data_IF_127347022163
#
_entry.id   IF_127347022163
#
_cell.length_a   1.000
_cell.length_b   1.000
_cell.length_c   1.000
_cell.angle_alpha   90.00
_cell.angle_beta   90.00
_cell.angle_gamma   90.00
#
_symmetry.space_group_name_H-M   'P 1'
#
loop_
_entity.id
_entity.type
_entity.pdbx_description
1 polymer ?
#
# COMPACT_ATOMS: atom_id res chain seq x y z
N UNK A 1 -2.72 -22.98 -35.59
CA UNK A 1 -2.14 -21.80 -35.41
C UNK A 1 -3.03 -21.81 -33.88
N UNK A 2 -2.63 -22.38 -32.98
CA UNK A 2 -3.04 -22.44 -31.40
C UNK A 2 -3.35 -20.78 -30.99
N UNK A 3 -4.71 -20.64 -30.86
CA UNK A 3 -4.76 -19.56 -29.53
C UNK A 3 -4.92 -19.57 -28.66
N UNK A 4 -3.96 -19.26 -28.13
CA UNK A 4 -3.06 -18.88 -26.68
C UNK A 4 -4.37 -18.19 -26.08
N UNK A 5 -5.83 -18.33 -25.61
CA UNK A 5 -6.33 -17.33 -24.95
C UNK A 5 -5.69 -17.27 -23.83
N UNK A 6 -5.50 -15.74 -23.62
CA UNK A 6 -4.43 -15.06 -22.36
C UNK A 6 -5.26 -15.43 -21.06
N UNK A 7 -4.47 -15.76 -20.04
CA UNK A 7 -5.21 -16.67 -18.76
C UNK A 7 -5.60 -15.08 -18.07
N UNK A 8 -7.00 -14.59 -17.45
CA UNK A 8 -7.19 -13.85 -16.97
C UNK A 8 -7.19 -14.00 -15.31
N UNK A 9 -6.85 -13.27 -14.51
CA UNK A 9 -6.63 -13.07 -13.19
C UNK A 9 -7.50 -12.54 -12.32
N UNK A 10 -8.33 -12.96 -11.52
CA UNK A 10 -9.14 -12.03 -10.95
C UNK A 10 -8.55 -10.94 -9.77
N UNK A 11 -8.51 -9.65 -10.02
CA UNK A 11 -7.73 -8.95 -8.84
C UNK A 11 -8.79 -8.05 -7.84
N UNK A 12 -8.57 -8.04 -6.65
CA UNK A 12 -9.13 -7.41 -5.85
C UNK A 12 -8.04 -6.41 -5.24
N UNK A 13 -9.00 -4.76 -4.49
CA UNK A 13 -8.12 -4.14 -3.44
C UNK A 13 -9.23 -3.92 -2.58
N UNK A 14 -8.74 -4.46 -1.36
CA UNK A 14 -9.39 -4.35 -0.28
C UNK A 14 -9.00 -3.30 1.00
N UNK A 15 -9.92 -2.85 1.82
CA UNK A 15 -9.35 -2.87 3.55
C UNK A 15 -8.60 -4.22 3.59
N UNK A 16 -7.84 -3.81 4.51
CA UNK A 16 -6.91 -4.45 5.16
C UNK A 16 -7.83 -4.74 6.91
N UNK A 17 -7.59 -6.06 7.43
CA UNK A 17 -7.93 -6.11 8.82
C UNK A 17 -7.00 -6.62 9.61
N UNK A 18 -7.57 -6.79 10.95
CA UNK A 18 -6.29 -7.40 12.14
C UNK A 18 -5.76 -8.98 11.35
N UNK A 19 -7.17 -9.84 10.96
CA UNK A 19 -6.25 -10.92 10.79
C UNK A 19 -5.35 -10.78 9.34
N UNK A 20 -5.20 -10.16 8.38
CA UNK A 20 -4.08 -9.76 7.41
C UNK A 20 -2.62 -9.69 8.31
N UNK A 21 -2.80 -9.31 9.77
CA UNK A 21 -1.45 -9.04 9.91
C UNK A 21 -0.43 -9.63 9.12
N UNK A 22 -0.43 -10.82 9.58
CA UNK A 22 0.83 -11.87 9.13
C UNK A 22 1.21 -11.90 7.72
N UNK A 23 0.38 -11.52 6.84
CA UNK A 23 0.70 -11.17 5.08
C UNK A 23 1.15 -9.82 5.46
N UNK A 24 1.01 -8.47 6.24
CA UNK A 24 1.07 -7.50 6.00
C UNK A 24 3.03 -7.59 6.20
N UNK A 25 3.22 -8.21 7.44
CA UNK A 25 4.27 -8.15 7.56
C UNK A 25 5.35 -8.47 6.87
N UNK A 26 4.55 -9.96 6.57
CA UNK A 26 5.56 -10.59 4.78
C UNK A 26 5.97 -9.77 4.22
N UNK A 27 5.18 -8.77 3.60
CA UNK A 27 5.32 -7.99 2.86
C UNK A 27 5.83 -6.71 2.89
N UNK A 28 6.42 -5.92 4.13
CA UNK A 28 6.85 -5.69 4.60
C UNK A 28 8.86 -5.88 4.36
N UNK A 29 8.54 -7.15 5.09
CA UNK A 29 9.76 -7.92 4.81
C UNK A 29 10.13 -7.85 3.68
N UNK A 30 9.68 -8.65 2.67
CA UNK A 30 10.20 -8.88 1.29
C UNK A 30 10.09 -7.06 0.87
N UNK A 31 9.78 -5.89 1.40
CA UNK A 31 9.67 -4.56 0.67
C UNK A 31 11.35 -4.17 1.23
N UNK A 32 11.54 -4.74 2.73
CA UNK A 32 13.06 -4.35 2.96
C UNK A 32 13.92 -5.15 1.94
N UNK A 33 13.77 -6.29 2.03
CA UNK A 33 14.75 -7.20 1.01
C UNK A 33 14.65 -6.95 -0.58
N UNK A 34 14.26 -6.02 -0.86
CA UNK A 34 14.05 -5.75 -1.99
C UNK A 34 15.07 -3.82 -2.05
N UNK A 35 14.36 -3.26 -1.21
CA UNK A 35 14.94 -2.35 -0.64
C UNK A 35 16.63 -2.00 -0.39
N UNK A 36 16.95 -3.52 0.27
CA UNK A 36 18.22 -3.53 1.48
C UNK A 36 18.21 -2.88 2.29
N UNK A 37 17.11 -2.72 3.07
CA UNK A 37 16.55 -1.88 4.01
C UNK A 37 16.11 -2.97 5.25
N UNK A 38 16.71 -4.34 5.48
CA UNK A 38 16.16 -5.43 6.20
C UNK A 38 16.96 -5.11 7.63
N UNK A 39 18.16 -4.12 7.81
CA UNK A 39 18.33 -4.29 9.02
C UNK A 39 17.70 -3.11 9.66
N UNK A 40 16.62 -2.12 9.19
CA UNK A 40 15.92 -1.88 9.68
C UNK A 40 14.68 -2.05 10.18
N UNK A 41 14.15 -3.60 9.86
CA UNK A 41 13.06 -4.10 9.94
C UNK A 41 13.42 -4.69 11.03
N UNK A 42 12.44 -4.20 12.01
CA UNK A 42 12.13 -4.70 13.48
C UNK A 42 10.08 -5.13 13.78
N UNK A 43 9.38 -4.69 12.68
CA UNK A 43 8.03 -5.17 12.91
C UNK A 43 7.82 -5.88 13.36
N UNK A 44 6.87 -6.48 14.28
CA UNK A 44 6.07 -7.81 14.84
C UNK A 44 5.14 -7.54 14.25
N UNK A 45 3.77 -9.20 14.70
CA UNK A 45 2.89 -8.89 14.79
C UNK A 45 2.17 -8.46 15.29
N UNK A 46 2.21 -8.20 16.81
CA UNK A 46 2.23 -7.28 17.74
C UNK A 46 2.15 -6.13 17.89
N UNK A 47 2.95 -5.47 16.94
CA UNK A 47 3.33 -4.23 17.19
C UNK A 47 2.34 -3.40 15.91
N UNK A 48 3.01 -4.59 14.98
CA UNK A 48 1.66 -3.76 13.74
C UNK A 48 0.32 -3.63 13.88
N UNK A 49 -0.11 -5.14 14.95
CA UNK A 49 -1.62 -5.12 14.72
C UNK A 49 -2.33 -4.07 16.00
N UNK A 50 -1.33 -3.73 16.86
CA UNK A 50 -0.99 -2.52 18.22
C UNK A 50 -1.42 -1.04 17.06
N UNK A 51 -0.98 -1.06 15.87
CA UNK A 51 -0.66 0.47 15.43
C UNK A 51 -1.80 0.55 14.14
N UNK A 52 -1.71 -0.41 13.19
CA UNK A 52 -2.51 -0.33 12.32
C UNK A 52 -4.14 -0.60 12.77
N UNK A 53 -4.15 -1.20 13.64
CA UNK A 53 -5.85 -2.42 13.96
C UNK A 53 -6.23 -2.03 15.29
N UNK A 54 -6.03 -0.67 15.89
CA UNK A 54 -6.38 -0.47 16.95
C UNK A 54 -7.92 -0.67 17.61
N UNK A 55 -8.25 -0.73 18.82
CA UNK A 55 -9.52 -0.90 19.43
C UNK A 55 -9.76 -0.32 20.61
N UNK A 56 -11.05 1.05 20.26
CA UNK A 56 -11.60 0.93 19.48
C UNK A 56 -11.26 0.99 17.78
N UNK A 57 -11.95 0.85 16.82
CA UNK A 57 -11.16 1.26 15.72
C UNK A 57 -11.66 2.35 14.97
N UNK A 58 -10.44 2.95 14.78
CA UNK A 58 -10.16 4.62 13.95
C UNK A 58 -11.15 3.78 12.37
N UNK A 59 -11.95 5.04 11.43
CA UNK A 59 -12.30 5.50 10.39
C UNK A 59 -10.97 5.34 9.57
N UNK A 60 -10.72 3.88 8.65
CA UNK A 60 -9.76 4.49 7.47
C UNK A 60 -9.43 5.53 6.64
N UNK A 61 -8.69 5.92 6.31
CA UNK A 61 -8.07 6.98 6.24
C UNK A 61 -7.92 8.51 6.66
N UNK A 62 -8.35 8.35 7.91
CA UNK A 62 -8.49 9.16 8.88
C UNK A 62 -7.48 8.55 10.01
N UNK A 63 -7.27 7.48 9.49
CA UNK A 63 -5.94 7.17 10.58
C UNK A 63 -5.01 6.21 9.45
N UNK A 64 -3.71 5.59 10.49
CA UNK A 64 -3.30 4.67 9.34
C UNK A 64 -4.01 3.54 8.80
N UNK A 65 -4.11 3.31 7.40
CA UNK A 65 -4.90 2.22 6.53
C UNK A 65 -4.01 1.64 6.09
N UNK A 66 -4.22 0.26 5.45
CA UNK A 66 -3.64 -0.71 4.73
C UNK A 66 -4.37 -1.41 3.52
N UNK A 67 -4.32 -1.12 2.63
CA UNK A 67 -5.43 -1.63 0.59
C UNK A 67 -4.24 -2.80 1.18
N UNK A 68 -5.15 -4.24 0.39
CA UNK A 68 -3.99 -4.90 -0.03
C UNK A 68 -4.46 -5.04 -1.40
N UNK A 69 -3.78 -5.98 -2.17
CA UNK A 69 -4.03 -6.11 -3.61
C UNK A 69 -4.25 -7.83 -3.35
N UNK A 70 -5.31 -8.67 -3.51
CA UNK A 70 -5.28 -9.82 -3.58
C UNK A 70 -5.75 -10.50 -5.15
N UNK A 71 -5.34 -11.25 -5.43
CA UNK A 71 -5.19 -12.20 -7.23
C UNK A 71 -6.36 -13.76 -6.48
N UNK A 72 -6.68 -14.36 -7.66
CA UNK A 72 -7.70 -15.26 -7.70
C UNK A 72 -8.05 -15.97 -9.15
N UNK A 73 -7.72 -17.28 -9.29
CA UNK A 73 -8.48 -17.61 -10.32
C UNK A 73 -9.49 -17.73 -10.20
N UNK A 74 -9.91 -17.73 -9.53
CA UNK A 74 -11.91 -17.50 -8.89
C UNK A 74 -12.59 -16.44 -9.14
N UNK A 75 -13.44 -15.45 -9.51
CA UNK A 75 -14.19 -14.82 -9.36
C UNK A 75 -13.90 -13.76 -7.89
N UNK A 76 -14.05 -12.93 -7.81
CA UNK A 76 -14.16 -12.15 -6.35
C UNK A 76 -16.10 -11.90 -5.93
N UNK A 77 -16.76 -12.31 -4.99
CA UNK A 77 -17.84 -11.86 -4.73
C UNK A 77 -18.06 -10.56 -4.91
N UNK A 78 -18.89 -9.98 -5.88
CA UNK A 78 -19.95 -9.01 -5.84
C UNK A 78 -20.21 -7.79 -4.55
N UNK A 79 -19.10 -7.27 -4.57
CA UNK A 79 -19.35 -6.16 -2.72
C UNK A 79 -19.96 -4.92 -2.97
N UNK A 80 -21.11 -4.51 -3.74
CA UNK A 80 -21.68 -3.49 -3.83
C UNK A 80 -22.11 -2.80 -2.50
N UNK A 81 -21.32 -2.33 -1.86
CA UNK A 81 -21.57 -1.20 -1.02
C UNK A 81 -22.10 0.20 -1.60
N UNK A 82 -22.92 0.59 -0.80
CA UNK A 82 -23.42 2.07 -0.92
C UNK A 82 -22.61 3.04 -0.70
N UNK A 83 -22.32 3.76 -1.98
CA UNK A 83 -21.22 4.77 -2.75
C UNK A 83 -20.95 5.77 -1.64
N UNK A 84 -21.26 5.70 -0.45
CA UNK A 84 -20.83 6.31 0.36
C UNK A 84 -19.00 7.56 0.42
N UNK A 85 -19.02 8.47 0.35
CA UNK A 85 -17.66 9.01 0.07
C UNK A 85 -16.79 8.73 0.99
N UNK A 86 -17.04 8.35 2.35
CA UNK A 86 -16.33 7.95 3.58
C UNK A 86 -16.39 6.66 3.82
N UNK A 87 -16.97 5.98 2.91
CA UNK A 87 -16.41 4.25 2.94
C UNK A 87 -15.73 3.49 1.42
N UNK A 88 -14.63 3.21 1.36
CA UNK A 88 -14.00 2.47 0.68
C UNK A 88 -14.41 0.84 0.37
N UNK A 89 -15.08 0.98 -0.65
CA UNK A 89 -16.13 -0.31 -0.90
C UNK A 89 -14.78 -1.09 -2.37
N UNK A 90 -14.39 -2.06 -1.71
CA UNK A 90 -13.37 -2.98 -2.63
C UNK A 90 -13.47 -3.11 -4.09
N UNK A 91 -12.04 -2.54 -4.93
CA UNK A 91 -12.25 -2.40 -5.90
C UNK A 91 -12.30 -4.22 -7.22
N UNK A 92 -12.76 -4.54 -7.37
CA UNK A 92 -12.82 -5.65 -8.55
C UNK A 92 -12.41 -5.42 -9.50
N UNK A 93 -11.92 -6.06 -10.55
CA UNK A 93 -11.12 -5.91 -11.78
C UNK A 93 -10.29 -7.57 -12.29
N UNK A 94 -10.15 -6.84 -13.45
CA UNK A 94 -9.50 -8.43 -14.25
C UNK A 94 -8.06 -7.99 -14.67
N UNK A 95 -6.95 -8.57 -14.80
CA UNK A 95 -5.52 -8.52 -15.28
C UNK A 95 -5.73 -9.51 -16.48
N UNK A 96 -4.94 -9.58 -17.35
CA UNK A 96 -5.14 -10.24 -18.81
C UNK A 96 -3.35 -10.84 -18.93
N UNK A 97 -3.27 -11.88 -18.35
CA UNK A 97 -1.79 -12.42 -18.67
C UNK A 97 -1.23 -12.76 -19.76
N UNK A 98 -0.48 -12.14 -20.48
CA UNK A 98 0.41 -13.22 -21.86
C UNK A 98 0.98 -14.53 -21.37
N UNK A 99 1.46 -14.80 -20.58
CA UNK A 99 1.93 -16.01 -19.94
C UNK A 99 1.60 -16.08 -18.72
N UNK A 100 1.02 -17.93 -17.97
CA UNK A 100 1.10 -18.26 -16.53
C UNK A 100 2.50 -16.94 -15.96
N UNK A 101 2.12 -17.32 -14.83
CA UNK A 101 3.47 -16.24 -14.08
C UNK A 101 3.49 -17.86 -12.82
N UNK A 102 5.21 -17.59 -13.06
CA UNK A 102 5.56 -18.36 -11.89
C UNK A 102 5.32 -17.66 -10.34
N UNK A 103 4.84 -17.75 -9.41
CA UNK A 103 4.74 -17.55 -8.31
C UNK A 103 5.32 -18.54 -6.92
N UNK A 104 6.40 -18.79 -6.65
CA UNK A 104 6.70 -19.36 -5.73
C UNK A 104 6.29 -19.39 -4.08
N UNK A 105 6.34 -17.86 -3.65
CA UNK A 105 5.64 -17.59 -2.78
C UNK A 105 4.24 -17.52 -2.41
N UNK A 106 3.48 -18.61 -3.42
CA UNK A 106 1.96 -18.22 -3.49
C UNK A 106 1.20 -18.79 -2.44
N UNK A 107 1.50 -19.95 -1.76
CA UNK A 107 1.43 -20.51 -0.56
C UNK A 107 1.87 -19.66 0.61
N UNK A 108 2.59 -19.38 0.61
CA UNK A 108 3.52 -17.93 1.85
C UNK A 108 2.59 -17.22 1.63
N UNK A 109 1.69 -16.34 0.74
CA UNK A 109 0.93 -15.55 0.94
C UNK A 109 -0.23 -15.31 0.58
N UNK A 110 -0.89 -16.65 0.82
CA UNK A 110 -2.56 -17.31 0.66
C UNK A 110 -2.62 -16.28 1.91
N UNK A 111 -3.96 -15.79 1.48
CA UNK A 111 -5.25 -14.89 2.20
C UNK A 111 -5.76 -15.78 3.33
N UNK A 112 -5.46 -15.14 4.46
CA UNK A 112 -6.22 -16.31 5.62
C UNK A 112 -7.30 -16.29 5.48
N UNK A 113 -8.38 -15.65 4.00
CA UNK A 113 -9.41 -15.83 3.50
C UNK A 113 -9.85 -17.37 3.10
N UNK A 114 -8.95 -17.55 2.74
CA UNK A 114 -9.15 -18.84 2.04
C UNK A 114 -9.27 -18.82 0.40
N UNK A 115 -9.80 -19.73 -0.46
CA UNK A 115 -10.90 -19.71 -1.30
C UNK A 115 -9.59 -19.63 -2.70
N UNK A 116 -8.13 -19.83 -2.31
CA UNK A 116 -6.78 -19.97 -3.47
C UNK A 116 -6.80 -18.41 -3.66
N UNK A 117 -6.84 -17.28 -3.05
CA UNK A 117 -6.73 -16.23 -3.33
C UNK A 117 -5.32 -15.80 -2.45
N UNK A 118 -4.48 -15.59 -3.57
CA UNK A 118 -2.99 -14.93 -2.72
C UNK A 118 -3.01 -13.26 -2.79
N UNK A 119 -2.52 -12.97 -1.59
CA UNK A 119 -1.90 -11.71 -1.25
C UNK A 119 -0.85 -11.51 -2.23
N UNK A 120 -0.85 -10.41 -2.61
CA UNK A 120 0.33 -10.07 -4.20
C UNK A 120 1.06 -8.58 -3.83
N UNK A 121 0.49 -7.43 -2.79
CA UNK A 121 1.17 -6.22 -2.80
C UNK A 121 0.05 -5.47 -1.52
N UNK A 122 0.87 -4.26 -1.07
CA UNK A 122 -0.50 -3.24 -0.35
C UNK A 122 -0.26 -2.35 -0.81
N UNK A 123 -0.71 -0.97 0.19
CA UNK A 123 -0.71 -0.05 0.31
C UNK A 123 -0.73 0.35 1.84
N UNK A 124 0.31 1.31 2.02
CA UNK A 124 -0.11 1.94 3.30
C UNK A 124 -0.10 2.92 3.55
N UNK A 125 -0.97 3.59 4.07
CA UNK A 125 -1.28 5.18 4.16
C UNK A 125 -1.94 5.93 5.12
N UNK A 126 -1.80 7.21 5.73
CA UNK A 126 -2.33 7.75 6.48
C UNK A 126 -2.68 9.08 6.08
N UNK A 127 -3.63 9.48 7.06
CA UNK A 127 -3.70 11.43 7.03
C UNK A 127 -2.73 12.33 7.41
N UNK A 128 -2.30 13.42 6.09
CA UNK A 128 -1.72 14.17 7.04
C UNK A 128 -2.60 15.46 6.73
N UNK A 129 -1.60 16.97 6.89
CA UNK A 129 -2.84 18.27 6.70
C UNK A 129 -1.88 19.46 5.73
N UNK A 130 -2.24 19.81 5.06
CA UNK A 130 -1.90 21.08 4.39
C UNK A 130 -2.32 22.35 4.84
N UNK A 131 -1.65 23.23 5.80
CA UNK A 131 -1.87 24.56 6.16
C UNK A 131 -2.14 25.46 5.33
N UNK A 132 -1.60 25.32 3.81
CA UNK A 132 -2.28 26.11 2.96
C UNK A 132 -3.16 26.07 2.22
N UNK A 133 -3.43 24.78 1.98
CA UNK A 133 -5.08 24.36 1.73
C UNK A 133 -6.34 24.51 2.14
N UNK A 134 -5.60 24.55 3.79
CA UNK A 134 -6.44 24.27 4.72
C UNK A 134 -7.64 23.10 4.77
N UNK A 135 -7.17 22.23 4.17
CA UNK A 135 -7.43 20.88 3.95
C UNK A 135 -6.59 19.34 4.61
N UNK A 136 -7.38 18.40 4.86
CA UNK A 136 -6.74 16.92 5.08
C UNK A 136 -6.06 16.86 3.75
N UNK A 137 -4.61 16.39 3.80
CA UNK A 137 -4.27 15.15 2.70
C UNK A 137 -4.07 13.62 3.09
N UNK A 138 -3.57 13.35 2.53
CA UNK A 138 -3.47 11.40 2.00
C UNK A 138 -1.48 11.43 1.92
N UNK A 139 -1.28 10.80 3.01
CA UNK A 139 0.19 10.38 2.89
C UNK A 139 0.39 8.95 2.83
N UNK A 140 1.07 8.62 1.47
CA UNK A 140 1.56 6.91 1.17
C UNK A 140 2.44 6.99 1.42
N UNK A 141 2.79 5.72 2.51
CA UNK A 141 4.05 5.58 3.20
C UNK A 141 4.85 4.50 1.79
N UNK A 142 3.78 3.59 1.82
CA UNK A 142 4.55 2.54 1.45
C UNK A 142 3.42 1.87 0.14
N UNK A 143 4.15 1.59 -0.84
CA UNK A 143 3.33 0.90 -2.20
C UNK A 143 4.59 0.01 -2.75
N UNK A 144 3.89 -1.65 -2.52
CA UNK A 144 4.56 -2.93 -3.20
C UNK A 144 4.26 -3.72 -3.58
N UNK A 145 4.14 -3.78 -4.83
CA UNK A 145 3.71 -5.19 -5.55
C UNK A 145 5.20 -6.67 -5.43
N UNK A 146 4.58 -7.59 -5.01
CA UNK A 146 5.21 -8.70 -5.02
C UNK A 146 6.05 -9.23 -6.79
N UNK A 147 7.34 -9.45 -6.36
CA UNK A 147 8.23 -9.26 -7.95
C UNK A 147 7.68 -10.34 -8.73
N UNK A 148 6.99 -11.29 -8.74
CA UNK A 148 6.08 -11.82 -9.51
C UNK A 148 5.02 -11.43 -10.25
N UNK A 149 4.29 -10.15 -9.95
CA UNK A 149 3.48 -9.56 -10.17
C UNK A 149 3.34 -8.13 -10.73
N UNK A 150 4.66 -7.87 -10.47
CA UNK A 150 5.56 -6.71 -11.51
C UNK A 150 5.18 -6.31 -12.79
N UNK A 151 4.94 -5.52 -12.97
CA UNK A 151 4.95 -4.74 -15.06
C UNK A 151 3.87 -5.18 -14.71
N UNK A 152 2.82 -5.82 -14.64
CA UNK A 152 1.08 -5.87 -15.01
C UNK A 152 0.40 -5.14 -14.33
N UNK A 153 0.51 -3.26 -14.14
CA UNK A 153 -0.76 -2.68 -14.02
C UNK A 153 -0.76 -2.73 -12.37
N UNK A 154 -0.62 -3.20 -11.89
CA UNK A 154 -1.80 -3.79 -10.44
C UNK A 154 -0.22 -2.37 -9.33
N UNK A 155 0.93 -1.56 -9.34
CA UNK A 155 1.33 -0.95 -8.80
C UNK A 155 -0.01 0.72 -8.90
N UNK A 156 -0.11 0.99 -10.31
CA UNK A 156 -1.19 1.49 -10.60
C UNK A 156 -2.89 1.46 -10.19
N UNK A 157 -3.07 0.64 -10.30
CA UNK A 157 -4.05 0.37 -9.65
C UNK A 157 -4.35 0.48 -8.21
N UNK A 158 -3.35 -0.20 -7.18
CA UNK A 158 -3.30 0.41 -5.75
C UNK A 158 -2.67 1.89 -5.44
N UNK A 159 -2.28 2.68 -5.91
CA UNK A 159 -1.94 3.69 -6.27
C UNK A 159 -3.42 4.76 -6.29
N UNK A 160 -4.11 4.45 -7.75
CA UNK A 160 -5.32 4.90 -8.18
C UNK A 160 -6.31 4.42 -7.02
N UNK A 161 -6.14 3.75 -6.29
CA UNK A 161 -7.51 2.88 -5.41
C UNK A 161 -7.63 4.25 -4.28
N UNK A 162 -5.82 4.77 -3.68
CA UNK A 162 -5.93 5.34 -2.07
C UNK A 162 -5.97 6.45 -2.37
N UNK A 163 -5.67 7.14 -3.90
CA UNK A 163 -5.45 8.64 -4.33
C UNK A 163 -7.21 8.82 -4.66
N UNK A 164 -7.64 8.12 -5.58
CA UNK A 164 -9.21 8.66 -5.81
C UNK A 164 -9.87 8.04 -4.43
N UNK A 165 -9.67 7.51 -2.98
CA UNK A 165 -10.65 7.44 -2.01
C UNK A 165 -10.19 8.58 -1.26
N UNK A 166 -8.90 9.30 -1.35
CA UNK A 166 -8.88 10.56 -0.73
C UNK A 166 -9.10 11.59 -2.03
N UNK A 167 -9.48 11.60 -3.24
CA UNK A 167 -10.27 12.73 -3.42
C UNK A 167 -11.86 12.76 -3.50
N UNK A 168 -12.30 11.60 -3.03
CA UNK A 168 -13.57 11.01 -2.52
C UNK A 168 -14.13 12.18 -1.41
N UNK A 169 -13.38 11.53 -0.41
CA UNK A 169 -13.54 12.37 0.96
C UNK A 169 -12.73 13.94 0.67
N UNK A 170 -12.64 14.78 -0.30
CA UNK A 170 -12.28 16.06 -0.52
C UNK A 170 -10.86 16.28 -0.07
N UNK A 171 -10.02 15.15 -0.07
CA UNK A 171 -8.90 15.55 0.51
C UNK A 171 -7.97 16.92 -0.39
N UNK A 172 -6.87 17.67 -0.07
CA UNK A 172 -6.66 18.31 -0.84
C UNK A 172 -5.48 18.02 -1.42
N UNK A 173 -4.48 17.03 -0.90
CA UNK A 173 -3.41 16.35 -1.66
C UNK A 173 -3.21 14.72 -1.21
N UNK A 174 -2.29 14.07 -2.11
CA UNK A 174 -1.90 12.99 -2.05
C UNK A 174 -0.46 13.37 -2.09
N UNK A 175 0.20 12.44 -1.34
CA UNK A 175 1.87 12.94 -1.33
C UNK A 175 2.74 11.06 -1.25
N UNK A 176 3.62 11.32 -1.24
CA UNK A 176 4.44 10.25 -1.32
C UNK A 176 6.19 10.15 -1.66
N UNK A 177 7.11 9.81 -1.48
CA UNK A 177 8.04 9.78 -1.44
C UNK A 177 8.99 9.08 -2.60
N UNK A 178 9.72 9.06 -3.63
CA UNK A 178 10.40 8.74 -4.44
C UNK A 178 11.99 8.72 -4.30
N UNK A 179 12.62 7.94 -5.02
CA UNK A 179 14.42 7.99 -4.86
C UNK A 179 14.97 8.18 -5.88
N UNK A 180 15.94 9.39 -5.80
CA UNK A 180 16.08 10.50 -7.05
C UNK A 180 16.53 9.49 -8.17
N UNK A 181 17.29 8.60 -7.99
CA UNK A 181 17.47 7.50 -8.92
C UNK A 181 16.90 7.06 -9.61
N UNK A 182 15.71 7.11 -9.05
CA UNK A 182 14.52 5.20 -9.34
C UNK A 182 13.56 6.50 -10.91
N UNK A 183 13.74 6.67 -12.11
CA UNK A 183 13.81 7.28 -12.83
C UNK A 183 12.04 6.79 -13.92
N UNK A 184 12.31 5.68 -13.66
CA UNK A 184 11.09 4.75 -14.01
C UNK A 184 9.91 5.12 -12.94
N UNK A 185 10.31 4.86 -11.90
CA UNK A 185 8.97 5.12 -10.64
C UNK A 185 8.87 6.96 -10.86
N UNK A 186 9.54 8.12 -11.41
CA UNK A 186 9.00 9.36 -11.48
C UNK A 186 8.68 9.63 -12.62
N UNK A 187 8.75 8.97 -14.03
CA UNK A 187 8.26 9.08 -14.94
C UNK A 187 6.93 8.58 -14.84
N UNK A 188 6.66 7.25 -14.44
CA UNK A 188 5.05 6.88 -13.79
C UNK A 188 4.27 7.93 -13.27
N UNK A 189 4.97 8.63 -11.83
CA UNK A 189 4.04 9.19 -11.14
C UNK A 189 3.58 10.44 -12.33
N UNK A 190 4.84 11.24 -12.95
CA UNK A 190 4.32 12.09 -13.52
C UNK A 190 3.38 12.16 -14.72
N UNK A 191 3.49 10.80 -15.79
CA UNK A 191 2.40 10.31 -16.43
C UNK A 191 0.64 10.38 -15.55
N UNK A 192 0.92 9.83 -14.69
CA UNK A 192 -0.68 10.13 -13.52
C UNK A 192 -0.74 11.42 -12.72
N UNK A 193 -0.06 12.01 -13.29
CA UNK A 193 -0.17 14.08 -13.18
C UNK A 193 0.39 14.21 -11.60
N UNK A 194 1.27 13.27 -11.18
CA UNK A 194 1.89 13.97 -9.77
C UNK A 194 3.24 15.19 -10.23
N UNK A 195 3.08 15.81 -9.28
CA UNK A 195 4.34 17.22 -9.61
C UNK A 195 5.46 16.59 -8.74
N UNK A 196 6.58 16.11 -9.19
CA UNK A 196 7.98 16.05 -8.17
C UNK A 196 8.86 17.52 -7.53
N UNK A 197 8.87 17.50 -6.42
CA UNK A 197 9.18 18.27 -6.06
C UNK A 197 10.71 18.66 -5.48
N UNK A 198 11.56 18.82 -6.37
CA UNK A 198 12.65 18.54 -5.87
C UNK A 198 13.78 19.48 -5.32
N UNK A 199 13.21 20.43 -5.22
CA UNK A 199 13.63 21.66 -2.83
C UNK A 199 13.06 20.80 -2.65
N UNK A 200 12.18 19.99 -2.15
CA UNK A 200 11.95 19.73 -0.49
C UNK A 200 12.44 18.51 -0.92
N UNK A 201 13.48 18.67 0.52
CA UNK A 201 14.25 17.66 1.29
C UNK A 201 13.40 17.13 2.74
N UNK A 202 13.75 15.29 2.57
CA UNK A 202 12.94 14.78 3.74
C UNK A 202 14.24 14.73 4.94
N UNK A 203 13.46 15.28 6.24
CA UNK A 203 14.74 15.59 7.41
C UNK A 203 14.27 14.20 8.11
N UNK A 204 14.82 13.70 8.46
CA UNK A 204 14.67 12.52 9.33
C UNK A 204 15.72 12.91 10.49
N UNK A 205 14.65 12.71 11.86
CA UNK A 205 15.50 12.50 13.54
C UNK A 205 15.16 11.05 13.76
N UNK A 206 16.37 10.22 13.93
CA UNK A 206 16.08 9.15 14.45
C UNK A 206 16.76 8.60 15.15
N UNK A 207 16.22 7.16 16.28
CA UNK A 207 17.33 6.31 17.59
C UNK A 207 18.04 7.23 18.45
N UNK A 208 19.15 7.05 18.82
CA UNK A 208 19.57 8.14 19.80
C UNK A 208 19.39 9.50 19.45
N UNK A 209 19.27 9.98 18.54
CA UNK A 209 19.13 11.57 18.25
C UNK A 209 17.57 12.04 18.30
N UNK A 210 16.86 10.98 18.39
CA UNK A 210 15.10 11.50 18.51
C UNK A 210 14.81 11.41 20.25
N UNK A 211 15.40 10.18 20.71
CA UNK A 211 15.55 9.52 22.40
C UNK A 211 16.10 10.95 22.79
N UNK A 212 17.17 11.55 22.76
CA UNK A 212 18.00 12.98 22.96
C UNK A 212 16.53 13.96 23.50
N UNK A 213 15.69 14.21 22.90
CA UNK A 213 14.65 15.06 22.88
C UNK A 213 13.40 14.58 23.96
N UNK A 214 13.35 13.22 23.91
CA UNK A 214 12.61 12.92 24.99
C UNK A 214 12.85 12.86 26.25
N UNK A 215 14.03 13.01 26.77
CA UNK A 215 14.66 13.45 28.15
C UNK A 215 15.56 12.20 29.03
N UNK A 216 16.86 12.62 28.65
CA UNK A 216 18.02 12.03 29.12
C UNK A 216 19.47 12.46 29.25
N UNK A 217 19.57 13.53 28.97
CA UNK A 217 20.80 14.27 28.64
C UNK A 217 20.49 15.89 29.41
N UNK A 218 21.37 16.63 30.37
CA UNK A 218 20.69 17.90 30.47
C UNK A 218 20.77 18.82 29.44
N UNK A 219 20.20 19.96 29.42
CA UNK A 219 20.60 20.82 28.75
C UNK A 219 21.81 21.71 29.62
N UNK A 220 22.76 21.92 28.29
CA UNK A 220 23.77 23.31 28.21
C UNK A 220 22.91 24.04 27.50
#
# INVERSE_FOLDING_TARGET
MSSSTAAAMNVRIRLADAGDVPNIRRLIHQMAEFELLTHLFSATDSSLSSTLFPSPPVPPFRSFTVLLLELSPNTFPDTKTDSDADTFSPIIDKIFLDSPVSDPDSSTFASARGGGVVVAGFVLCFPNYSSFLAKPGLYIEDIFVREAWRRKGLGRMMLSAAAGQAARMGYGRVEWVVLDWNQNAIDFYKEMGAEVLPMWRICRLSGESLDKYGGGGGRE
#
